data_IF_124341040909
#
_entry.id   IF_124341040909
#
_cell.length_a   1.000
_cell.length_b   1.000
_cell.length_c   1.000
_cell.angle_alpha   90.00
_cell.angle_beta   90.00
_cell.angle_gamma   90.00
#
_symmetry.space_group_name_H-M   'P 1'
#
loop_
_entity.id
_entity.type
_entity.pdbx_description
1 polymer ?
#
# COMPACT_ATOMS: atom_id res chain seq x y z
N UNK A 1 6.57 0.90 -17.88
CA UNK A 1 5.80 0.21 -17.07
C UNK A 1 6.07 -1.22 -16.65
N UNK A 2 7.50 -2.03 -17.36
CA UNK A 2 7.56 -3.17 -17.42
C UNK A 2 8.82 -3.12 -16.33
N UNK A 3 9.48 -2.34 -15.70
CA UNK A 3 11.05 -1.83 -14.83
C UNK A 3 10.97 -2.06 -13.32
N UNK A 4 10.14 -1.18 -13.24
CA UNK A 4 10.00 -1.69 -11.36
C UNK A 4 9.36 -2.19 -10.77
N UNK A 5 8.19 -2.80 -11.82
CA UNK A 5 7.89 -4.69 -10.91
C UNK A 5 8.77 -5.29 -10.95
N UNK A 6 9.59 -5.28 -12.00
CA UNK A 6 10.70 -6.33 -11.58
C UNK A 6 11.84 -6.23 -10.54
N UNK A 7 11.60 -4.93 -9.74
CA UNK A 7 12.07 -4.66 -8.70
C UNK A 7 11.79 -5.19 -7.40
N UNK A 8 10.37 -4.96 -7.57
CA UNK A 8 9.14 -5.54 -6.17
C UNK A 8 10.05 -6.90 -5.78
N UNK A 9 10.05 -8.09 -6.72
CA UNK A 9 9.50 -9.19 -6.20
C UNK A 9 11.25 -9.88 -5.74
N UNK A 10 12.34 -9.20 -6.32
CA UNK A 10 13.71 -9.27 -5.66
C UNK A 10 13.86 -8.49 -4.93
N UNK A 11 13.19 -7.34 -4.22
CA UNK A 11 13.73 -7.02 -3.15
C UNK A 11 12.76 -7.75 -2.02
N UNK A 12 11.50 -7.93 -2.47
CA UNK A 12 10.73 -8.74 -1.41
C UNK A 12 11.22 -10.26 -0.61
N UNK A 13 12.32 -10.99 -1.93
CA UNK A 13 12.80 -12.16 -1.99
C UNK A 13 14.05 -11.62 -0.86
N UNK A 14 14.71 -10.92 -1.06
CA UNK A 14 15.87 -11.22 -0.07
C UNK A 14 15.41 -10.24 0.94
N UNK A 15 14.77 -10.09 1.67
CA UNK A 15 14.02 -9.63 2.69
C UNK A 15 14.33 -10.52 3.69
N UNK A 16 14.82 -10.52 5.34
CA UNK A 16 14.93 -11.42 6.47
C UNK A 16 13.47 -11.58 6.35
N UNK A 17 13.29 -12.98 7.02
CA UNK A 17 12.33 -13.76 7.51
C UNK A 17 12.13 -13.63 8.58
N UNK A 18 13.17 -13.57 9.52
CA UNK A 18 13.26 -13.76 11.25
C UNK A 18 13.98 -12.84 11.73
N UNK A 19 13.25 -12.48 12.77
CA UNK A 19 14.01 -11.24 14.20
C UNK A 19 14.07 -11.57 14.67
N UNK A 20 14.32 -11.00 16.34
CA UNK A 20 14.50 -10.87 17.71
C UNK A 20 13.86 -10.60 18.05
N UNK A 21 13.07 -9.00 17.87
CA UNK A 21 12.05 -8.67 17.91
C UNK A 21 11.07 -7.87 17.04
N UNK A 22 10.18 -7.66 17.12
CA UNK A 22 9.10 -6.88 16.02
C UNK A 22 9.59 -5.07 16.10
N UNK A 23 10.76 -4.53 16.67
CA UNK A 23 11.41 -3.21 16.58
C UNK A 23 12.34 -3.23 15.55
N UNK A 24 12.72 -4.17 15.57
CA UNK A 24 13.95 -4.45 14.65
C UNK A 24 13.26 -4.13 12.92
N UNK A 25 11.93 -4.84 12.70
CA UNK A 25 11.07 -4.74 11.38
C UNK A 25 10.12 -3.08 11.63
N UNK A 26 10.33 -2.70 12.56
CA UNK A 26 9.70 -1.39 12.87
C UNK A 26 10.25 -0.71 12.20
N UNK A 27 11.73 -0.85 12.74
CA UNK A 27 12.96 0.33 12.73
C UNK A 27 13.48 0.13 10.78
N UNK A 28 13.10 -0.67 10.23
CA UNK A 28 13.35 -1.25 8.86
C UNK A 28 12.49 -0.49 8.09
N UNK A 29 11.33 -0.33 8.70
CA UNK A 29 10.02 0.43 7.66
C UNK A 29 10.29 1.72 7.86
N UNK A 30 10.48 2.29 9.01
CA UNK A 30 11.07 3.95 9.38
C UNK A 30 12.08 4.31 8.38
N UNK A 31 13.17 3.09 8.08
CA UNK A 31 14.15 3.99 7.25
C UNK A 31 13.78 3.57 5.78
N UNK A 32 12.49 2.99 5.43
CA UNK A 32 12.02 3.03 3.98
C UNK A 32 11.55 3.93 3.42
N UNK A 33 12.56 4.93 2.46
CA UNK A 33 11.56 6.09 1.47
C UNK A 33 10.56 5.77 1.49
N UNK A 34 9.73 4.78 0.66
CA UNK A 34 8.53 4.03 0.62
C UNK A 34 7.76 3.88 1.24
N UNK A 35 8.01 4.13 2.67
CA UNK A 35 7.05 3.73 3.65
C UNK A 35 7.04 5.25 4.62
N UNK A 36 8.12 6.28 4.47
CA UNK A 36 8.01 7.41 4.83
C UNK A 36 6.92 8.05 5.22
N UNK A 37 6.85 9.07 6.49
CA UNK A 37 5.29 9.94 6.78
C UNK A 37 4.50 9.31 7.34
N UNK A 38 4.48 8.25 8.10
CA UNK A 38 3.40 7.16 8.74
C UNK A 38 3.25 8.25 9.95
N UNK A 39 2.29 7.92 10.18
CA UNK A 39 1.62 8.80 11.47
C UNK A 39 2.00 7.84 13.13
N UNK A 40 2.55 8.65 14.15
CA UNK A 40 3.36 8.23 15.17
C UNK A 40 2.21 6.71 15.50
N UNK A 41 4.26 5.57 15.47
CA UNK A 41 3.23 4.53 16.45
C UNK A 41 2.81 3.56 14.98
N UNK A 42 2.07 3.83 14.28
CA UNK A 42 2.26 2.80 12.65
C UNK A 42 3.64 1.96 12.66
N UNK A 43 4.72 2.41 12.32
CA UNK A 43 5.41 1.16 12.06
C UNK A 43 5.52 -0.24 13.07
N UNK A 44 5.43 0.58 14.73
CA UNK A 44 5.33 -0.76 15.71
C UNK A 44 3.92 -1.23 15.20
N UNK A 45 3.09 -0.61 14.83
CA UNK A 45 1.56 -1.58 14.65
C UNK A 45 1.77 -2.47 13.69
N UNK A 46 2.52 -2.04 12.61
CA UNK A 46 2.40 -2.54 11.42
C UNK A 46 3.36 -4.18 11.63
N UNK A 47 4.57 -4.03 12.17
CA UNK A 47 5.60 -4.70 12.49
C UNK A 47 4.74 -6.06 13.17
N UNK A 48 4.21 -5.71 14.44
CA UNK A 48 3.29 -6.83 14.85
C UNK A 48 2.26 -7.61 14.73
N UNK A 49 1.98 -6.45 13.68
CA UNK A 49 0.26 -7.56 12.57
C UNK A 49 1.27 -8.55 11.77
N UNK A 50 2.18 -7.86 10.86
CA UNK A 50 2.64 -9.14 10.18
C UNK A 50 3.58 -10.43 10.92
N UNK A 51 4.12 -9.81 11.67
CA UNK A 51 5.22 -11.34 12.45
C UNK A 51 3.76 -11.35 13.49
N UNK A 52 4.70 -12.88 14.28
CA UNK A 52 4.04 -13.90 14.78
C UNK A 52 5.81 -14.38 15.20
N UNK A 53 4.96 -14.59 16.83
CA UNK A 53 6.33 -15.41 17.91
C UNK A 53 6.40 -17.33 17.22
N UNK A 54 7.68 -17.75 16.81
CA UNK A 54 7.29 -19.46 17.11
C UNK A 54 7.86 -19.31 18.72
N UNK A 55 7.01 -20.27 19.21
CA UNK A 55 7.29 -20.93 20.68
C UNK A 55 8.60 -21.63 20.61
N UNK A 56 9.30 -22.37 19.73
CA UNK A 56 10.20 -23.34 19.76
C UNK A 56 11.44 -22.47 19.48
N UNK A 57 11.25 -21.20 18.65
CA UNK A 57 12.95 -20.42 18.74
C UNK A 57 13.02 -19.25 19.34
N UNK A 58 11.87 -18.86 19.72
CA UNK A 58 11.75 -17.72 20.98
C UNK A 58 11.83 -16.47 19.53
N UNK A 59 12.08 -16.66 18.22
CA UNK A 59 12.27 -15.72 17.50
C UNK A 59 10.50 -15.28 16.51
N UNK A 60 10.87 -13.97 16.46
CA UNK A 60 9.52 -13.00 15.30
C UNK A 60 9.53 -13.75 13.89
N UNK A 61 8.88 -14.39 13.38
CA UNK A 61 8.43 -14.57 11.81
C UNK A 61 7.66 -13.96 10.87
N UNK A 62 8.18 -13.86 9.87
CA UNK A 62 7.08 -13.34 8.77
C UNK A 62 5.65 -14.08 8.57
N UNK A 63 4.34 -14.03 8.75
CA UNK A 63 3.35 -14.33 8.91
C UNK A 63 3.14 -14.86 7.02
N UNK A 64 3.47 -13.81 6.31
CA UNK A 64 4.07 -14.19 4.72
C UNK A 64 5.47 -14.15 4.42
N UNK A 65 6.07 -15.28 4.08
CA UNK A 65 7.34 -15.55 3.88
C UNK A 65 7.62 -14.60 2.55
N UNK A 66 8.70 -14.09 2.54
CA UNK A 66 9.25 -13.25 1.31
C UNK A 66 9.29 -14.07 0.36
N UNK A 67 9.60 -15.30 0.16
CA UNK A 67 9.28 -16.04 -1.15
C UNK A 67 7.80 -16.29 -1.34
N UNK A 68 6.52 -16.38 -0.42
CA UNK A 68 5.55 -16.33 -1.38
C UNK A 68 5.19 -14.99 -1.00
N UNK A 69 5.43 -13.27 -0.64
CA UNK A 69 5.39 -12.22 -1.03
C UNK A 69 5.81 -11.95 -2.74
N UNK A 70 7.14 -12.40 -2.99
CA UNK A 70 7.53 -12.18 -4.48
C UNK A 70 6.73 -13.03 -5.18
N UNK A 71 6.65 -14.35 -5.13
CA UNK A 71 5.40 -15.04 -5.67
C UNK A 71 4.16 -14.06 -6.23
N UNK A 72 3.61 -13.59 -5.05
CA UNK A 72 2.56 -12.94 -5.43
C UNK A 72 2.99 -11.57 -6.41
N UNK A 73 4.10 -10.72 -6.37
CA UNK A 73 4.18 -10.01 -7.06
C UNK A 73 4.49 -10.56 -8.88
N UNK A 74 5.27 -11.30 -8.46
CA UNK A 74 5.11 -11.98 -10.11
C UNK A 74 4.18 -12.31 -10.49
N UNK A 75 3.15 -12.59 -10.15
CA UNK A 75 1.89 -13.43 -10.41
C UNK A 75 0.81 -12.03 -10.91
N UNK A 76 1.05 -10.75 -10.43
CA UNK A 76 0.05 -9.30 -10.21
C UNK A 76 0.62 -9.09 -11.52
N UNK A 77 1.96 -9.09 -11.90
CA UNK A 77 2.53 -8.60 -12.91
C UNK A 77 2.26 -9.04 -14.27
N UNK A 78 1.96 -10.28 -14.24
CA UNK A 78 1.38 -11.25 -15.56
C UNK A 78 -0.52 -11.05 -15.72
N UNK A 79 -1.35 -10.27 -14.79
CA UNK A 79 -2.23 -10.38 -14.42
C UNK A 79 -3.12 -8.84 -15.45
N UNK A 80 -4.20 -9.05 -16.16
CA UNK A 80 -4.23 -7.51 -16.83
C UNK A 80 -5.30 -7.43 -16.01
N UNK A 81 -5.81 -6.80 -15.24
CA UNK A 81 -6.89 -6.67 -14.38
C UNK A 81 -7.65 -5.25 -13.95
N UNK A 82 -7.52 -4.60 -15.09
CA UNK A 82 -7.52 -2.80 -15.63
C UNK A 82 -8.83 -2.53 -15.36
N UNK A 83 -9.25 -2.42 -14.53
CA UNK A 83 -11.01 -2.13 -14.25
C UNK A 83 -11.79 -1.19 -15.44
N UNK A 84 -12.62 -1.48 -16.34
CA UNK A 84 -13.69 -0.53 -17.03
C UNK A 84 -14.47 0.06 -16.63
N UNK A 85 -14.95 0.96 -17.12
CA UNK A 85 -15.96 1.78 -16.52
C UNK A 85 -17.59 1.21 -16.47
N UNK A 86 -17.76 0.41 -16.99
CA UNK A 86 -19.06 -0.03 -17.54
C UNK A 86 -19.29 -1.36 -16.74
N UNK A 87 -18.04 -2.00 -16.12
CA UNK A 87 -18.13 -3.00 -15.41
C UNK A 87 -18.58 -2.38 -13.57
N UNK A 88 -18.48 -1.32 -13.32
CA UNK A 88 -18.72 -0.58 -12.22
C UNK A 88 -20.26 0.00 -12.25
N UNK A 89 -21.27 -0.27 -12.39
CA UNK A 89 -22.62 0.23 -12.41
C UNK A 89 -22.73 1.67 -11.34
N UNK A 90 -22.30 1.15 -10.01
CA UNK A 90 -22.16 2.10 -8.58
C UNK A 90 -21.46 3.70 -8.71
N UNK A 91 -21.84 4.54 -8.03
CA UNK A 91 -20.65 5.69 -8.19
C UNK A 91 -19.58 5.26 -7.25
N UNK A 92 -18.23 5.91 -7.95
CA UNK A 92 -17.22 5.15 -7.37
C UNK A 92 -16.10 6.39 -6.92
N UNK A 93 -15.27 6.63 -5.66
CA UNK A 93 -14.73 7.28 -5.69
C UNK A 93 -13.31 6.62 -5.67
N UNK A 94 -12.45 7.49 -6.07
CA UNK A 94 -10.59 6.87 -5.98
C UNK A 94 -9.95 8.07 -4.66
N UNK A 95 -9.66 7.78 -3.84
CA UNK A 95 -8.57 7.90 -2.96
C UNK A 95 -7.16 7.47 -3.61
N UNK A 96 -6.63 8.84 -3.72
CA UNK A 96 -5.14 8.69 -4.61
C UNK A 96 -4.28 9.27 -3.72
N UNK A 97 -3.04 8.67 -3.41
CA UNK A 97 -1.82 9.28 -3.44
C UNK A 97 -1.29 10.40 -4.33
N UNK A 98 -0.57 11.12 -4.07
CA UNK A 98 0.62 11.84 -4.65
C UNK A 98 1.14 11.86 -6.09
N UNK A 99 0.33 11.46 -7.33
CA UNK A 99 1.57 10.76 -8.15
C UNK A 99 2.65 11.74 -8.45
N UNK A 100 2.73 13.36 -8.11
CA UNK A 100 3.91 14.23 -8.30
C UNK A 100 4.79 14.05 -6.74
N UNK A 101 4.43 13.30 -5.75
CA UNK A 101 5.21 13.61 -4.47
C UNK A 101 6.58 12.86 -4.86
N UNK A 102 7.70 13.60 -3.92
CA UNK A 102 8.86 12.53 -3.55
C UNK A 102 8.58 11.25 -3.51
N UNK A 103 7.48 10.78 -2.80
CA UNK A 103 7.33 9.21 -1.81
C UNK A 103 6.33 8.55 -3.68
N UNK A 104 7.61 7.71 -3.95
CA UNK A 104 7.18 6.46 -4.75
C UNK A 104 6.14 6.21 -4.86
N UNK A 105 4.74 6.21 -6.04
CA UNK A 105 2.94 5.99 -5.66
C UNK A 105 3.02 5.30 -7.22
N UNK A 106 2.96 4.11 -7.60
CA UNK A 106 2.44 3.63 -8.76
C UNK A 106 1.02 3.92 -9.06
N UNK A 107 0.48 3.08 -7.47
CA UNK A 107 -1.10 3.38 -7.13
C UNK A 107 -1.55 4.89 -7.16
N UNK A 108 -0.59 6.00 -7.20
CA UNK A 108 -1.27 7.15 -7.46
C UNK A 108 -1.15 7.55 -8.83
N UNK A 109 -0.17 7.12 -9.98
CA UNK A 109 -0.38 7.55 -11.16
C UNK A 109 -1.64 6.13 -11.78
N UNK A 110 -1.70 4.98 -10.81
CA UNK A 110 -2.62 4.11 -11.47
C UNK A 110 -4.38 5.09 -11.45
N UNK A 111 -4.89 5.33 -9.83
CA UNK A 111 -5.42 6.63 -9.94
C UNK A 111 -5.94 7.86 -10.70
N UNK A 112 -5.06 8.14 -11.43
CA UNK A 112 -4.92 9.35 -12.21
C UNK A 112 -5.05 8.92 -13.51
N UNK A 113 -5.04 7.91 -14.19
CA UNK A 113 -5.29 7.35 -15.16
C UNK A 113 -6.96 6.70 -15.55
N UNK A 114 -6.96 5.83 -14.10
CA UNK A 114 -8.54 5.62 -13.81
C UNK A 114 -9.47 6.52 -13.71
N UNK A 115 -9.50 7.94 -13.28
CA UNK A 115 -10.05 8.90 -13.49
C UNK A 115 -10.04 9.46 -14.95
N UNK A 116 -8.85 9.69 -15.72
CA UNK A 116 -9.22 10.44 -16.83
C UNK A 116 -9.88 9.43 -17.61
N UNK A 117 -9.65 7.65 -17.89
CA UNK A 117 -10.51 6.96 -18.26
C UNK A 117 -12.13 6.50 -18.02
N UNK A 118 -11.95 6.10 -17.19
CA UNK A 118 -13.43 6.40 -16.42
C UNK A 118 -14.35 7.06 -15.96
N UNK A 119 -13.89 8.53 -15.83
CA UNK A 119 -14.33 9.48 -15.40
C UNK A 119 -14.99 9.31 -14.06
N UNK A 120 -14.28 8.49 -13.20
CA UNK A 120 -14.84 8.44 -11.93
C UNK A 120 -14.02 9.38 -11.09
N UNK A 121 -15.14 9.88 -9.42
CA UNK A 121 -14.82 10.49 -8.97
C UNK A 121 -13.00 10.68 -8.47
N UNK A 122 -12.30 11.50 -7.97
CA UNK A 122 -11.41 11.63 -7.34
C UNK A 122 -10.67 12.64 -6.66
N UNK A 123 -10.06 12.36 -5.61
CA UNK A 123 -9.11 12.95 -4.89
C UNK A 123 -7.74 12.10 -4.53
N UNK A 124 -7.27 13.79 -4.74
CA UNK A 124 -5.51 13.75 -4.20
C UNK A 124 -5.41 13.84 -2.87
N UNK A 125 -4.57 13.04 -1.84
CA UNK A 125 -3.88 13.47 -1.13
C UNK A 125 -2.82 14.00 -1.19
N UNK A 126 -2.40 15.49 -1.16
CA UNK A 126 -0.89 16.01 -2.00
C UNK A 126 -0.24 15.68 -0.76
N UNK A 127 1.28 15.66 -1.01
CA UNK A 127 2.62 14.89 -0.39
C UNK A 127 2.66 13.64 0.09
N UNK A 128 1.06 12.86 -0.02
CA UNK A 128 1.62 11.23 0.29
C UNK A 128 2.07 10.30 -0.96
N UNK A 129 2.43 9.07 -0.55
CA UNK A 129 3.05 7.77 -1.25
C UNK A 129 1.96 6.97 -0.89
N UNK A 130 2.92 5.83 -1.33
CA UNK A 130 1.96 4.59 -1.75
C UNK A 130 0.70 3.97 -0.50
N UNK A 131 1.18 4.54 0.99
CA UNK A 131 0.05 4.14 2.08
C UNK A 131 -0.26 5.45 2.53
N UNK A 132 -1.24 6.01 1.59
CA UNK A 132 -1.90 7.16 1.85
C UNK A 132 -2.33 7.24 3.03
N UNK A 133 -3.35 5.70 2.96
CA UNK A 133 -4.22 5.87 4.68
C UNK A 133 -3.36 5.76 6.18
N UNK A 134 -2.29 5.36 5.87
CA UNK A 134 -1.48 5.46 7.31
C UNK A 134 -0.80 6.89 7.67
N UNK A 135 -0.54 7.68 6.50
CA UNK A 135 -0.21 8.94 6.58
C UNK A 135 -0.86 10.16 6.90
N UNK A 136 -2.06 10.31 6.47
CA UNK A 136 -3.15 10.71 6.38
C UNK A 136 -4.57 10.17 6.53
N UNK A 137 -4.52 9.61 7.97
CA UNK A 137 -5.70 8.56 8.23
C UNK A 137 -7.41 9.49 8.20
N UNK A 138 -6.92 10.89 8.82
CA UNK A 138 -8.18 11.76 9.08
C UNK A 138 -8.62 11.98 7.84
N UNK A 139 -7.42 12.48 7.05
CA UNK A 139 -8.37 13.34 5.53
C UNK A 139 -9.04 11.69 4.86
N UNK A 140 -7.90 10.36 4.35
CA UNK A 140 -9.02 9.51 3.99
C UNK A 140 -9.89 9.18 4.70
N UNK A 141 -10.89 9.15 5.93
CA UNK A 141 -11.65 8.89 6.69
C UNK A 141 -12.68 10.01 6.03
N UNK A 142 -12.28 11.44 6.36
CA UNK A 142 -12.93 11.84 5.93
C UNK A 142 -13.64 12.45 4.51
N UNK A 143 -12.78 11.97 3.41
CA UNK A 143 -13.25 11.80 2.32
C UNK A 143 -14.02 10.55 2.03
N UNK A 144 -13.74 8.97 2.55
CA UNK A 144 -14.71 8.25 2.66
C UNK A 144 -16.40 8.79 2.98
N UNK A 145 -16.26 9.56 4.11
CA UNK A 145 -17.37 9.95 4.66
C UNK A 145 -18.44 10.84 3.67
N UNK A 146 -17.47 12.00 3.32
CA UNK A 146 -18.45 13.04 2.51
C UNK A 146 -18.96 12.12 1.28
N UNK A 147 -17.79 11.36 0.85
CA UNK A 147 -18.52 10.55 -0.94
C UNK A 147 -19.70 9.62 -0.45
N UNK A 148 -19.75 8.83 0.79
CA UNK A 148 -20.78 8.02 1.53
C UNK A 148 -21.99 8.56 1.65
N UNK A 149 -22.04 9.92 2.12
CA UNK A 149 -23.17 10.44 2.66
C UNK A 149 -23.99 11.33 1.29
N UNK A 150 -22.92 11.64 0.13
CA UNK A 150 -23.07 12.41 -0.88
C UNK A 150 -24.44 11.12 -1.89
N UNK A 151 -23.69 9.47 -2.08
CA UNK A 151 -24.17 8.83 -2.47
C UNK A 151 -25.30 7.87 -1.59
N UNK A 152 -25.71 7.89 -0.57
CA UNK A 152 -26.68 7.20 -0.03
C UNK A 152 -27.94 8.46 1.03
N UNK A 153 -27.30 9.74 0.60
CA UNK A 153 -28.43 10.89 1.10
C UNK A 153 -29.76 11.10 0.90
#
# INVERSE_FOLDING_TARGET
>A
MHSEERVLWRWSAGRPEEFDDPSELAAAYAASRMLSGWVDGAYDLMARAVLRQDVETDKWKLVCSPARESEVYRQNAAMNIWPQADEFPMPVLLIASDPDSDIPSAPGHACRALRDECGWSYECVPGTGHFLQIQEPEICARLTLEFAEKVLG
#
